data_IF_275349460091
#
_entry.id   IF_275349460091
#
_cell.length_a   1.000
_cell.length_b   1.000
_cell.length_c   1.000
_cell.angle_alpha   90.00
_cell.angle_beta   90.00
_cell.angle_gamma   90.00
#
_symmetry.space_group_name_H-M   'P 1'
#
loop_
_entity.id
_entity.type
_entity.pdbx_description
1 polymer ?
#
# COMPACT_ATOMS: atom_id res chain seq x y z
N UNK A 1 -3.09 -8.95 -12.63
CA UNK A 1 -4.02 -7.72 -11.78
C UNK A 1 -4.52 -6.66 -12.29
N UNK A 2 -5.57 -6.19 -11.70
CA UNK A 2 -6.11 -4.67 -12.45
C UNK A 2 -5.14 -3.54 -11.55
N UNK A 3 -4.87 -2.59 -12.94
CA UNK A 3 -3.54 -2.11 -12.68
C UNK A 3 -4.08 -0.68 -11.55
N UNK A 4 -3.56 -0.21 -10.42
CA UNK A 4 -4.06 0.93 -9.53
C UNK A 4 -3.44 2.06 -10.09
N UNK A 5 -4.76 3.20 -10.16
CA UNK A 5 -4.40 4.06 -10.58
C UNK A 5 -4.58 5.32 -9.79
N UNK A 6 -5.31 5.34 -8.52
CA UNK A 6 -4.85 6.32 -7.63
C UNK A 6 -4.24 5.96 -6.14
N UNK A 7 -3.73 7.22 -5.44
CA UNK A 7 -3.55 6.49 -3.84
C UNK A 7 -4.29 5.67 -2.85
N UNK A 8 -6.03 5.99 -2.92
CA UNK A 8 -7.02 5.70 -2.35
C UNK A 8 -7.32 4.00 -2.73
N UNK A 9 -7.12 3.85 -4.12
CA UNK A 9 -7.15 2.15 -4.66
C UNK A 9 -5.32 1.72 -3.89
N UNK A 10 -4.46 2.20 -4.02
CA UNK A 10 -3.59 1.84 -3.01
C UNK A 10 -3.94 1.35 -1.29
N UNK A 11 -4.45 2.49 -0.92
CA UNK A 11 -4.79 2.35 0.48
C UNK A 11 -5.64 1.24 0.86
N UNK A 12 -6.66 1.23 -0.08
CA UNK A 12 -7.40 -0.20 0.30
C UNK A 12 -6.91 -1.37 -0.40
N UNK A 13 -6.15 -2.06 -1.35
CA UNK A 13 -5.03 -2.75 -0.94
C UNK A 13 -4.64 -3.01 0.09
N UNK A 14 -3.64 -1.82 0.16
CA UNK A 14 -2.73 -2.03 1.96
C UNK A 14 -3.59 -2.67 3.01
N UNK A 15 -4.90 -2.03 3.13
CA UNK A 15 -5.84 -2.31 4.39
C UNK A 15 -6.50 -3.72 3.77
N UNK A 16 -6.29 -3.90 2.74
CA UNK A 16 -7.11 -5.78 2.51
C UNK A 16 -5.62 -6.60 2.77
N UNK A 17 -4.87 -6.11 2.54
CA UNK A 17 -3.49 -7.03 3.19
C UNK A 17 -3.05 -7.03 4.46
N UNK A 18 -3.02 -6.32 4.93
CA UNK A 18 -3.44 -5.99 6.40
C UNK A 18 -4.33 -6.94 7.16
N UNK A 19 -5.32 -7.14 6.52
CA UNK A 19 -6.62 -7.80 6.94
C UNK A 19 -5.87 -9.29 6.85
N UNK A 20 -5.88 -9.63 5.04
CA UNK A 20 -5.26 -10.80 5.11
C UNK A 20 -4.27 -11.27 5.89
N UNK A 21 -3.27 -10.57 5.95
CA UNK A 21 -2.32 -10.95 7.32
C UNK A 21 -2.92 -11.45 8.49
N UNK A 22 -3.75 -10.16 9.28
CA UNK A 22 -4.23 -10.35 10.89
C UNK A 22 -5.67 -12.03 10.80
N UNK A 23 -6.00 -12.07 9.76
CA UNK A 23 -6.88 -13.47 9.72
C UNK A 23 -6.46 -14.27 9.13
N UNK A 24 -4.94 -14.30 8.87
CA UNK A 24 -3.87 -15.46 8.72
C UNK A 24 -3.98 -16.22 7.66
N UNK A 25 -4.95 -15.31 6.54
CA UNK A 25 -5.01 -15.58 4.83
C UNK A 25 -3.72 -15.67 3.80
N UNK A 26 -2.69 -14.62 4.63
CA UNK A 26 -1.42 -14.67 4.16
C UNK A 26 -0.36 -14.51 5.21
N UNK A 27 0.80 -15.07 4.60
CA UNK A 27 2.07 -15.04 5.79
C UNK A 27 2.76 -13.64 5.58
N UNK A 28 3.97 -13.85 6.53
CA UNK A 28 4.87 -12.55 6.67
C UNK A 28 5.52 -12.01 5.44
N UNK A 29 5.88 -13.23 4.50
CA UNK A 29 6.66 -13.25 3.38
C UNK A 29 5.42 -12.51 2.33
N UNK A 30 4.62 -12.95 1.95
CA UNK A 30 3.83 -12.52 1.28
C UNK A 30 2.99 -11.21 1.36
N UNK A 31 3.29 -11.33 2.71
CA UNK A 31 2.63 -9.27 3.21
C UNK A 31 3.68 -8.38 3.29
N UNK A 32 5.43 -8.91 2.56
CA UNK A 32 6.46 -8.05 2.78
C UNK A 32 6.25 -7.98 1.22
N UNK A 33 6.07 -8.76 0.42
CA UNK A 33 6.03 -8.52 -1.36
C UNK A 33 4.77 -7.67 -1.97
N UNK A 34 3.46 -7.75 -1.38
CA UNK A 34 2.20 -7.40 -1.36
C UNK A 34 2.78 -5.69 -0.88
N UNK A 35 3.82 -5.15 0.41
CA UNK A 35 4.24 -4.10 0.63
C UNK A 35 4.89 -3.32 -0.89
N UNK A 36 5.75 -3.78 -1.06
CA UNK A 36 6.99 -4.01 -1.77
C UNK A 36 6.54 -3.22 -3.63
N UNK A 37 5.32 -4.07 -3.97
CA UNK A 37 4.80 -3.99 -5.21
C UNK A 37 3.68 -2.76 -4.87
N UNK A 38 2.72 -3.07 -3.68
CA UNK A 38 2.05 -1.39 -3.28
C UNK A 38 3.00 -0.39 -3.61
N UNK A 39 4.68 -0.30 -2.49
CA UNK A 39 5.02 0.82 -2.89
C UNK A 39 5.71 1.57 -3.83
N UNK A 40 5.77 0.67 -4.46
CA UNK A 40 6.20 0.86 -6.13
C UNK A 40 5.17 1.38 -6.58
N UNK A 41 4.13 0.82 -6.60
CA UNK A 41 3.01 1.54 -7.42
C UNK A 41 2.74 2.96 -6.75
N UNK A 42 2.65 3.25 -5.47
CA UNK A 42 2.20 4.49 -5.24
C UNK A 42 3.26 5.60 -5.26
N UNK A 43 4.40 5.42 -5.52
CA UNK A 43 5.36 6.17 -5.83
C UNK A 43 5.28 6.28 -7.60
N UNK A 44 5.15 5.53 -8.02
CA UNK A 44 4.77 6.21 -9.82
C UNK A 44 3.77 6.97 -9.26
N UNK A 45 2.38 6.65 -9.14
CA UNK A 45 1.33 7.09 -8.95
C UNK A 45 1.25 8.80 -8.43
N UNK A 46 2.14 8.90 -7.10
CA UNK A 46 2.33 10.61 -6.58
C UNK A 46 2.92 11.23 -7.27
N UNK A 47 4.42 10.17 -8.57
CA UNK A 47 4.98 11.15 -9.44
C UNK A 47 4.22 11.66 -10.91
N UNK A 48 3.12 10.33 -10.97
CA UNK A 48 2.56 11.05 -12.15
C UNK A 48 1.38 11.50 -12.32
N UNK A 49 0.83 11.99 -10.90
CA UNK A 49 0.19 12.71 -10.27
C UNK A 49 0.14 13.79 -9.18
N UNK A 50 1.25 14.50 -8.85
CA UNK A 50 1.98 15.18 -7.91
C UNK A 50 1.03 16.67 -7.98
N UNK A 51 0.75 17.08 -9.13
CA UNK A 51 0.06 18.14 -9.27
C UNK A 51 -1.27 18.42 -9.09
N UNK A 52 -2.04 17.21 -8.50
CA UNK A 52 -3.72 16.66 -8.29
C UNK A 52 -4.08 16.47 -7.09
N UNK A 53 -2.40 15.81 -6.68
CA UNK A 53 -3.21 14.89 -4.77
C UNK A 53 -2.75 15.92 -3.93
N UNK A 54 -3.74 15.63 -3.29
CA UNK A 54 -4.26 16.31 -1.97
C UNK A 54 -3.20 15.46 -0.80
N UNK A 55 -2.35 16.42 0.05
CA UNK A 55 -1.07 15.87 0.53
C UNK A 55 -1.50 14.88 1.35
N UNK A 56 -2.84 15.19 2.06
CA UNK A 56 -3.50 14.23 3.40
C UNK A 56 -3.63 12.24 2.15
N UNK A 57 -4.28 12.72 0.95
CA UNK A 57 -5.06 11.31 0.47
C UNK A 57 -3.22 10.22 0.33
N UNK A 58 -2.08 11.46 -0.30
CA UNK A 58 -0.66 10.56 -0.27
C UNK A 58 -0.73 9.90 1.14
N UNK A 59 -0.35 10.70 2.16
CA UNK A 59 -0.08 10.32 3.77
C UNK A 59 -1.10 9.52 4.33
N UNK A 60 -2.26 9.52 4.22
CA UNK A 60 -3.08 8.42 4.46
C UNK A 60 -2.41 6.86 3.54
N UNK A 61 -1.84 6.71 2.57
CA UNK A 61 -1.73 5.89 1.83
C UNK A 61 -0.57 5.34 2.17
N UNK A 62 0.45 6.15 2.35
CA UNK A 62 1.66 5.76 2.82
C UNK A 62 1.77 5.03 4.68
N UNK A 63 0.91 5.79 5.64
CA UNK A 63 0.63 5.53 6.66
C UNK A 63 0.62 3.95 6.59
N UNK A 64 -0.57 3.48 6.07
CA UNK A 64 -1.01 1.94 5.72
C UNK A 64 0.45 1.37 4.84
N UNK A 65 1.05 1.49 4.20
CA UNK A 65 2.00 0.60 3.59
C UNK A 65 3.46 1.11 4.71
N UNK A 66 3.84 1.75 5.54
CA UNK A 66 4.53 1.55 6.79
C UNK A 66 4.10 0.38 7.56
N UNK A 67 2.37 0.39 7.75
CA UNK A 67 1.92 -0.70 8.52
C UNK A 67 2.83 -1.95 8.26
N UNK A 68 2.01 -2.11 6.68
CA UNK A 68 2.65 -3.06 5.82
C UNK A 68 4.28 -3.49 6.03
N UNK A 69 5.07 -2.75 6.18
CA UNK A 69 6.68 -2.66 6.10
C UNK A 69 7.18 -3.11 7.86
N UNK A 70 6.60 -2.53 8.76
CA UNK A 70 6.51 -2.92 10.36
C UNK A 70 6.13 -4.31 10.48
N UNK A 71 4.99 -4.80 10.35
CA UNK A 71 4.08 -6.19 10.22
C UNK A 71 5.45 -7.17 9.19
N UNK A 72 5.75 -7.04 8.59
CA UNK A 72 5.81 -7.72 7.45
C UNK A 72 7.78 -7.64 8.19
N UNK A 73 8.19 -7.13 8.90
CA UNK A 73 9.99 -7.51 8.92
C UNK A 73 10.54 -7.26 10.58
N UNK A 74 9.23 -6.74 11.46
CA UNK A 74 9.20 -6.77 13.19
C UNK A 74 8.91 -8.41 13.44
#
# INVERSE_FOLDING_TARGET
MKKLTTVTEIKDAASKAIFHFQTGKIDKINLYAAGVELTLRFNEIVDEQKDKLEHNEAQEAADFLHVIKHMSTC
#
